data_IF_817690907778
#
_entry.id   IF_817690907778
#
_cell.length_a   1.000
_cell.length_b   1.000
_cell.length_c   1.000
_cell.angle_alpha   90.00
_cell.angle_beta   90.00
_cell.angle_gamma   90.00
#
_symmetry.space_group_name_H-M   'P 1'
#
loop_
_entity.id
_entity.type
_entity.pdbx_description
1 polymer ?
#
# COMPACT_ATOMS: atom_id res chain seq x y z
N UNK A 1 4.62 15.82 -28.97
CA UNK A 1 3.97 16.75 -27.59
C UNK A 1 5.23 18.07 -27.69
N UNK A 2 4.03 18.69 -27.87
CA UNK A 2 5.22 20.66 -27.93
C UNK A 2 5.74 20.76 -26.50
N UNK A 3 6.94 21.46 -26.15
CA UNK A 3 7.82 21.78 -25.29
C UNK A 3 6.89 22.78 -24.28
N UNK A 4 6.07 23.14 -25.00
CA UNK A 4 4.98 24.23 -24.09
C UNK A 4 4.24 23.42 -22.80
N UNK A 5 3.84 22.45 -23.31
CA UNK A 5 3.10 21.07 -22.00
C UNK A 5 4.12 20.89 -21.03
N UNK A 6 5.64 20.78 -21.20
CA UNK A 6 6.04 20.36 -19.58
C UNK A 6 6.54 21.17 -18.86
N UNK A 7 6.22 22.66 -19.44
CA UNK A 7 6.75 23.73 -18.39
C UNK A 7 5.61 24.23 -17.42
N UNK A 8 4.32 23.59 -18.03
CA UNK A 8 2.93 23.74 -17.00
C UNK A 8 3.17 23.04 -16.16
N UNK A 9 3.85 21.82 -15.96
CA UNK A 9 4.03 20.91 -14.96
C UNK A 9 5.25 20.86 -13.97
N UNK A 10 6.09 21.94 -13.78
CA UNK A 10 7.19 22.53 -13.18
C UNK A 10 6.21 22.33 -11.55
N UNK A 11 6.62 21.70 -10.71
CA UNK A 11 6.78 22.30 -9.56
C UNK A 11 6.98 23.47 -8.47
N UNK A 12 8.19 24.26 -9.86
CA UNK A 12 8.76 25.84 -8.99
C UNK A 12 7.32 26.86 -9.48
N UNK A 13 6.30 26.90 -10.13
CA UNK A 13 5.00 27.53 -10.33
C UNK A 13 4.35 27.33 -9.33
N UNK A 14 4.32 26.63 -8.68
CA UNK A 14 3.67 26.45 -7.21
C UNK A 14 4.26 27.71 -5.95
N UNK A 15 3.11 28.36 -5.36
CA UNK A 15 3.84 29.04 -3.67
C UNK A 15 4.52 27.76 -3.36
N UNK A 16 5.48 27.03 -3.28
CA UNK A 16 6.15 26.67 -2.38
C UNK A 16 7.63 27.14 -1.80
N UNK A 17 7.69 26.92 -0.56
CA UNK A 17 9.55 27.39 -0.20
C UNK A 17 10.29 26.61 -0.74
N UNK A 18 11.54 27.76 -1.25
CA UNK A 18 12.55 26.82 -1.77
C UNK A 18 13.25 26.32 -1.34
N UNK A 19 13.01 25.84 0.42
CA UNK A 19 13.75 24.49 1.04
C UNK A 19 12.68 23.41 0.52
N UNK A 20 11.46 22.97 0.02
CA UNK A 20 10.44 22.48 -0.21
C UNK A 20 10.50 21.73 -1.54
N UNK A 21 11.19 22.70 -2.30
CA UNK A 21 11.43 22.53 -4.15
C UNK A 21 12.76 22.02 -4.53
N UNK A 22 13.42 22.41 -3.76
CA UNK A 22 14.94 21.68 -3.24
C UNK A 22 14.73 20.32 -2.47
N UNK A 23 14.19 20.33 -1.56
CA UNK A 23 13.76 19.02 -1.22
C UNK A 23 12.91 17.86 -1.98
N UNK A 24 11.80 18.48 -3.02
CA UNK A 24 11.28 17.60 -3.95
C UNK A 24 12.23 17.27 -5.05
N UNK A 25 13.39 17.70 -5.15
CA UNK A 25 14.41 17.50 -6.14
C UNK A 25 15.19 16.75 -5.92
N UNK A 26 15.30 16.65 -4.69
CA UNK A 26 16.32 15.65 -3.92
C UNK A 26 15.85 14.32 -3.45
N UNK A 27 14.42 14.08 -3.53
CA UNK A 27 13.52 12.85 -3.54
C UNK A 27 12.89 12.13 -5.15
N UNK A 28 13.61 12.97 -6.59
CA UNK A 28 13.52 13.00 -7.32
C UNK A 28 11.70 13.06 -8.05
N UNK A 29 11.28 14.46 -7.33
CA UNK A 29 10.07 14.58 -8.45
C UNK A 29 10.60 16.12 -9.01
N UNK A 30 10.83 15.71 -10.55
CA UNK A 30 10.71 16.35 -11.59
C UNK A 30 9.72 17.23 -12.38
N UNK A 31 8.62 16.84 -12.43
CA UNK A 31 7.62 17.17 -12.52
C UNK A 31 6.42 16.60 -12.02
N UNK A 32 5.13 17.52 -11.68
CA UNK A 32 3.94 17.19 -11.22
C UNK A 32 3.27 16.19 -11.97
N UNK A 33 2.26 15.17 -11.25
CA UNK A 33 1.57 14.35 -12.18
C UNK A 33 0.39 15.08 -12.73
N UNK A 34 -0.47 14.61 -13.30
CA UNK A 34 -2.02 15.23 -13.46
C UNK A 34 -2.75 15.49 -12.80
N UNK A 35 -2.79 14.72 -11.81
CA UNK A 35 -3.66 15.04 -9.86
C UNK A 35 -3.10 15.78 -9.62
N UNK A 36 -1.47 15.83 -9.66
CA UNK A 36 -0.71 17.28 -8.50
C UNK A 36 -0.88 18.45 -9.66
N UNK A 37 -1.11 18.81 -10.43
CA UNK A 37 -0.88 19.70 -11.31
C UNK A 37 -2.18 20.40 -11.22
N UNK A 38 -3.53 19.54 -10.74
CA UNK A 38 -4.82 20.12 -11.48
C UNK A 38 -5.40 20.33 -10.07
N UNK A 39 -4.81 19.42 -8.94
CA UNK A 39 -5.09 19.70 -7.59
C UNK A 39 -4.19 20.72 -6.58
N UNK A 40 -2.97 20.53 -6.75
CA UNK A 40 -2.15 21.54 -6.08
C UNK A 40 -2.13 23.14 -6.09
N UNK A 41 -2.79 23.76 -7.10
CA UNK A 41 -3.26 25.02 -7.01
C UNK A 41 -4.03 25.51 -5.80
N UNK A 42 -5.37 24.86 -6.23
CA UNK A 42 -6.38 24.75 -5.43
C UNK A 42 -6.72 24.22 -3.94
N UNK A 43 -6.06 23.31 -3.84
CA UNK A 43 -5.48 22.95 -2.07
C UNK A 43 -4.60 23.88 -1.38
N UNK A 44 -3.32 24.32 -2.48
CA UNK A 44 -2.38 25.79 -1.81
C UNK A 44 -3.67 26.93 -1.88
N UNK A 45 -4.44 27.12 -2.44
CA UNK A 45 -5.41 28.20 -1.76
C UNK A 45 -6.29 28.09 -1.38
N UNK A 46 -6.06 26.84 -0.04
CA UNK A 46 -7.18 26.79 0.74
C UNK A 46 -8.41 26.28 0.23
N UNK A 47 -9.07 25.39 -1.25
CA UNK A 47 -10.20 25.51 -1.29
C UNK A 47 -10.26 23.84 -0.85
N UNK A 48 -11.30 23.48 -0.66
CA UNK A 48 -11.86 22.04 -0.50
C UNK A 48 -12.06 21.62 -1.61
N UNK A 49 -11.37 20.24 -1.83
CA UNK A 49 -11.28 19.25 -3.18
C UNK A 49 -11.99 17.98 -3.27
N UNK A 50 -12.52 17.64 -4.07
CA UNK A 50 -12.91 16.46 -4.39
C UNK A 50 -11.96 16.27 -5.73
N UNK A 51 -10.94 14.72 -5.29
CA UNK A 51 -9.89 14.46 -6.35
C UNK A 51 -9.92 13.11 -6.79
N UNK A 52 -11.04 13.02 -8.26
CA UNK A 52 -10.82 11.31 -8.48
C UNK A 52 -9.47 10.83 -9.19
N UNK A 53 -8.98 10.28 -8.77
CA UNK A 53 -7.82 9.52 -9.36
C UNK A 53 -7.33 7.93 -8.80
N UNK A 54 -6.86 7.39 -9.51
CA UNK A 54 -6.37 6.20 -9.02
C UNK A 54 -5.27 6.51 -8.24
N UNK A 55 -4.90 4.86 -7.50
CA UNK A 55 -3.40 4.58 -6.74
C UNK A 55 -2.47 4.62 -7.43
N UNK A 56 -1.41 5.01 -6.80
CA UNK A 56 0.15 5.30 -7.70
C UNK A 56 -0.20 6.96 -8.48
N UNK A 57 -1.10 7.61 -9.09
CA UNK A 57 -0.92 9.01 -9.73
C UNK A 57 -0.77 10.00 -8.52
N UNK A 58 0.16 9.63 -7.31
CA UNK A 58 0.78 11.06 -6.75
C UNK A 58 -0.07 11.75 -5.84
N UNK A 59 -1.20 10.98 -5.56
CA UNK A 59 -2.37 11.76 -4.75
C UNK A 59 -1.66 11.70 -3.24
N UNK A 60 -0.61 11.22 -2.61
CA UNK A 60 -0.36 11.48 -1.19
C UNK A 60 0.55 12.80 -1.50
N UNK A 61 1.14 12.86 -2.36
CA UNK A 61 2.52 13.72 -2.79
C UNK A 61 1.24 15.41 -2.76
N UNK A 62 0.09 15.38 -3.58
CA UNK A 62 -0.54 16.36 -3.90
C UNK A 62 -1.52 17.04 -2.34
N UNK A 63 -2.12 15.95 -1.85
CA UNK A 63 -2.24 16.32 -0.46
C UNK A 63 -1.33 16.59 0.72
N UNK A 64 -0.13 16.01 0.29
CA UNK A 64 1.36 16.04 1.54
C UNK A 64 1.36 17.50 1.23
N UNK A 65 2.25 18.28 0.17
CA UNK A 65 2.35 19.23 0.16
C UNK A 65 1.52 20.37 0.30
N UNK A 66 0.06 20.29 0.40
CA UNK A 66 -0.84 21.22 0.32
C UNK A 66 -0.54 21.29 1.89
N UNK A 67 -0.62 19.90 2.76
CA UNK A 67 -1.12 20.38 4.46
C UNK A 67 0.35 20.78 4.92
N UNK A 68 1.21 20.39 4.35
CA UNK A 68 2.65 20.56 4.79
C UNK A 68 2.85 22.59 4.54
N UNK A 69 2.68 23.04 3.51
CA UNK A 69 2.23 24.48 3.41
C UNK A 69 1.59 25.29 4.50
N UNK A 70 0.18 24.84 4.93
CA UNK A 70 -0.63 25.46 5.76
C UNK A 70 0.15 24.89 7.17
N UNK A 71 0.85 24.12 7.74
CA UNK A 71 1.81 24.21 8.98
C UNK A 71 2.20 25.05 9.87
N UNK A 72 1.79 25.41 11.58
CA UNK A 72 2.96 26.12 11.74
C UNK A 72 3.96 24.92 12.78
N UNK A 73 4.82 24.83 12.51
CA UNK A 73 6.18 23.93 13.41
C UNK A 73 5.82 24.62 14.81
N UNK A 74 5.49 25.40 14.95
CA UNK A 74 5.99 25.93 16.47
C UNK A 74 4.70 25.48 17.66
N UNK A 75 3.55 24.81 16.44
CA UNK A 75 2.40 24.72 17.37
C UNK A 75 2.00 23.33 17.02
N UNK A 76 2.76 22.40 18.51
CA UNK A 76 2.52 21.33 18.28
C UNK A 76 0.96 20.93 18.88
N UNK A 77 -0.10 21.66 18.54
CA UNK A 77 -1.48 20.40 18.30
C UNK A 77 -1.48 20.60 17.17
N UNK A 78 -2.47 19.45 16.88
CA UNK A 78 -2.92 18.64 16.04
C UNK A 78 -3.38 19.31 14.79
N UNK A 79 -2.75 19.90 13.82
CA UNK A 79 -3.36 20.99 12.40
C UNK A 79 -3.50 19.77 11.60
N UNK A 80 -3.03 19.11 10.97
CA UNK A 80 -3.96 18.50 10.12
C UNK A 80 -3.92 17.04 10.16
N UNK A 81 -5.42 16.21 10.04
CA UNK A 81 -5.59 14.78 10.06
C UNK A 81 -5.86 14.10 8.52
N UNK A 82 -5.63 13.01 8.33
CA UNK A 82 -5.18 12.12 7.32
C UNK A 82 -6.18 10.75 7.81
N UNK A 83 -7.22 10.64 7.28
CA UNK A 83 -8.13 9.27 7.20
C UNK A 83 -7.33 8.25 6.09
N UNK A 84 -7.20 6.83 6.60
CA UNK A 84 -6.79 6.23 5.58
C UNK A 84 -7.80 4.75 5.93
N UNK A 85 -8.20 4.10 4.64
CA UNK A 85 -8.81 2.41 5.25
C UNK A 85 -8.16 1.50 5.87
N UNK A 86 -6.62 2.07 5.80
CA UNK A 86 -6.42 0.71 6.51
C UNK A 86 -4.61 1.13 7.10
N UNK A 87 -4.70 0.22 7.85
CA UNK A 87 -3.37 0.69 8.73
C UNK A 87 -1.71 1.05 7.70
N UNK A 88 -1.77 -0.17 6.28
CA UNK A 88 -0.67 -0.48 5.92
C UNK A 88 -0.60 0.84 4.87
N UNK A 89 -1.96 1.21 4.39
CA UNK A 89 -1.85 2.81 3.90
C UNK A 89 -1.37 3.66 4.59
N UNK A 90 -2.04 3.49 5.97
CA UNK A 90 -1.68 4.87 6.96
C UNK A 90 -0.32 5.06 7.19
N UNK A 91 0.49 4.31 7.21
CA UNK A 91 1.85 3.69 7.75
C UNK A 91 2.81 4.58 6.60
N UNK A 92 2.43 4.22 5.11
CA UNK A 92 2.60 4.73 3.93
C UNK A 92 2.33 5.90 3.75
N UNK A 93 1.13 6.65 3.95
CA UNK A 93 0.92 8.03 3.70
C UNK A 93 1.86 8.84 4.84
N UNK A 94 2.40 8.04 5.78
CA UNK A 94 2.67 9.10 7.19
C UNK A 94 4.50 8.91 6.69
N UNK A 95 5.20 7.78 6.66
CA UNK A 95 6.20 7.93 5.27
C UNK A 95 6.26 8.73 4.52
N UNK A 96 5.51 8.99 3.40
CA UNK A 96 6.07 10.02 2.94
C UNK A 96 5.60 11.43 2.82
N UNK A 97 4.89 11.27 4.01
CA UNK A 97 4.37 12.95 4.72
C UNK A 97 5.83 13.50 5.73
N UNK A 98 6.63 12.17 6.55
CA UNK A 98 7.88 12.47 7.04
C UNK A 98 9.18 12.76 5.76
N UNK A 99 8.72 12.26 4.56
CA UNK A 99 9.88 12.48 3.73
C UNK A 99 9.67 14.16 3.00
N UNK A 100 8.28 14.38 2.61
CA UNK A 100 8.07 15.34 2.32
C UNK A 100 8.44 16.87 3.36
N UNK A 101 8.10 16.57 4.27
CA UNK A 101 8.29 17.29 5.40
C UNK A 101 9.95 17.54 6.07
N UNK A 102 11.10 16.91 5.42
CA UNK A 102 12.23 17.21 5.52
C UNK A 102 12.73 18.78 5.39
N UNK A 103 11.93 19.56 5.05
CA UNK A 103 12.36 20.51 4.55
C UNK A 103 11.72 21.47 5.42
N UNK A 104 10.76 21.06 6.35
CA UNK A 104 10.54 22.03 7.63
C UNK A 104 11.05 21.23 8.97
N UNK A 105 11.70 21.91 9.99
CA UNK A 105 12.22 21.32 11.17
C UNK A 105 10.83 21.00 12.07
N UNK A 106 11.30 20.17 12.92
CA UNK A 106 10.73 20.08 13.64
C UNK A 106 8.90 19.07 13.80
N UNK A 107 8.48 19.25 12.08
CA UNK A 107 7.27 18.42 12.39
C UNK A 107 6.99 16.91 12.79
N UNK A 108 5.97 17.11 13.39
CA UNK A 108 6.06 15.54 14.48
C UNK A 108 4.64 14.77 13.59
N UNK A 109 4.84 13.61 12.81
CA UNK A 109 3.39 12.61 12.56
C UNK A 109 3.54 11.75 13.63
N UNK A 110 1.89 11.71 13.91
CA UNK A 110 1.57 10.14 14.94
C UNK A 110 0.68 9.46 13.61
N UNK A 111 1.03 7.95 14.28
CA UNK A 111 -0.19 7.27 12.92
C UNK A 111 -0.85 6.37 14.53
N UNK A 112 -2.31 6.66 14.28
CA UNK A 112 -3.29 6.34 14.93
C UNK A 112 -4.07 4.91 14.13
N UNK A 113 -3.41 3.56 14.25
CA UNK A 113 -4.09 2.29 13.78
C UNK A 113 -4.33 1.36 14.90
N UNK A 114 -5.55 0.49 14.53
CA UNK A 114 -5.95 -0.73 15.34
C UNK A 114 -5.04 -1.59 15.25
N UNK A 115 -4.89 -2.58 16.43
CA UNK A 115 -3.78 -3.71 15.86
C UNK A 115 -2.79 -3.53 17.32
N UNK A 116 -2.79 -1.90 18.01
CA UNK A 116 -1.47 -1.71 18.21
C UNK A 116 -2.19 -1.19 19.39
N UNK A 117 -1.39 -1.40 20.50
CA UNK A 117 -1.71 -1.12 21.71
C UNK A 117 -1.87 0.77 21.94
N UNK A 118 -3.77 0.62 22.26
CA UNK A 118 -3.76 2.22 22.83
C UNK A 118 -2.86 2.86 23.39
N UNK A 119 -2.26 2.37 24.96
CA UNK A 119 -1.33 3.52 25.27
C UNK A 119 0.21 3.84 24.49
N UNK A 120 0.22 3.00 23.81
CA UNK A 120 1.68 3.53 22.63
C UNK A 120 1.31 4.54 21.95
N UNK A 121 -0.18 4.82 21.27
CA UNK A 121 -0.12 5.77 20.93
C UNK A 121 -1.12 7.01 21.72
N UNK A 122 -1.65 6.73 22.30
CA UNK A 122 -1.53 7.77 23.67
C UNK A 122 -0.19 8.46 24.56
N UNK A 123 0.57 7.93 24.10
CA UNK A 123 2.05 8.37 24.83
C UNK A 123 2.87 9.06 24.02
N UNK A 124 2.73 8.77 22.69
CA UNK A 124 2.97 9.54 21.00
C UNK A 124 2.76 10.81 21.06
N UNK A 125 0.85 11.01 21.52
CA UNK A 125 -0.08 11.86 21.56
C UNK A 125 0.10 13.00 22.39
N UNK A 126 0.75 12.73 24.02
CA UNK A 126 1.18 13.43 25.22
C UNK A 126 2.32 14.58 25.01
N UNK A 127 3.43 14.29 23.81
CA UNK A 127 4.39 15.30 23.29
C UNK A 127 3.92 16.04 22.31
N UNK A 128 2.67 16.31 22.15
CA UNK A 128 2.10 17.02 20.75
C UNK A 128 2.16 16.47 19.34
N UNK A 129 1.39 17.21 18.50
CA UNK A 129 1.71 16.20 16.92
C UNK A 129 1.30 17.24 16.03
N UNK A 130 1.49 17.36 14.98
CA UNK A 130 1.42 18.18 13.73
C UNK A 130 0.43 17.66 12.93
N UNK A 131 0.57 16.48 12.74
CA UNK A 131 -0.15 15.29 11.98
C UNK A 131 -0.43 14.28 12.47
N UNK A 132 -1.57 14.06 12.16
CA UNK A 132 -2.17 12.78 12.39
C UNK A 132 -2.44 12.09 11.40
N UNK A 133 -2.26 10.91 11.23
CA UNK A 133 -2.50 9.81 10.23
C UNK A 133 -3.10 8.57 10.49
N UNK A 134 -4.55 8.09 10.21
CA UNK A 134 -5.03 6.79 10.77
C UNK A 134 -6.23 6.23 10.55
N UNK A 135 -6.63 4.95 10.96
CA UNK A 135 -7.97 4.74 10.90
C UNK A 135 -8.82 5.32 11.46
N UNK A 136 -10.19 5.59 10.49
CA UNK A 136 -11.23 6.11 11.13
C UNK A 136 -11.62 5.39 12.44
N UNK A 137 -12.02 4.35 12.91
CA UNK A 137 -12.36 3.84 14.12
C UNK A 137 -11.33 4.01 15.34
N UNK A 138 -10.02 3.89 15.19
CA UNK A 138 -8.85 4.43 15.88
C UNK A 138 -8.97 5.80 16.21
N UNK A 139 -8.78 6.52 15.35
CA UNK A 139 -9.06 7.99 15.52
C UNK A 139 -10.34 8.27 16.57
N UNK A 140 -11.35 7.49 16.11
CA UNK A 140 -12.67 8.15 16.88
C UNK A 140 -12.41 7.76 18.62
N UNK A 141 -11.83 6.91 18.45
CA UNK A 141 -11.65 5.66 19.60
C UNK A 141 -10.30 6.55 20.67
N UNK A 142 -9.75 7.58 20.10
CA UNK A 142 -9.07 8.08 21.17
C UNK A 142 -9.52 9.59 21.14
N UNK A 143 -10.60 10.15 20.72
CA UNK A 143 -11.29 11.68 20.42
C UNK A 143 -12.43 11.25 21.42
N UNK A 144 -12.91 9.97 22.05
CA UNK A 144 -13.72 9.80 22.46
C UNK A 144 -13.04 9.49 23.67
N UNK A 145 -11.85 9.12 24.18
CA UNK A 145 -11.13 9.30 24.92
C UNK A 145 -10.74 10.47 25.68
N UNK A 146 -10.30 11.35 24.96
CA UNK A 146 -9.78 12.54 24.94
C UNK A 146 -8.51 12.85 24.75
N UNK A 147 -7.75 11.12 24.42
CA UNK A 147 -6.55 11.49 23.77
C UNK A 147 -5.90 12.43 22.35
N UNK A 148 -6.81 13.03 21.92
CA UNK A 148 -6.71 13.40 20.59
C UNK A 148 -7.69 14.51 20.67
N UNK A 149 -7.07 16.07 20.32
CA UNK A 149 -7.94 16.95 20.31
C UNK A 149 -7.84 17.70 19.10
N UNK A 150 -8.91 18.04 18.44
CA UNK A 150 -8.97 18.77 17.37
C UNK A 150 -9.06 20.14 16.99
N UNK A 151 -9.04 20.77 18.08
CA UNK A 151 -9.06 22.52 18.09
C UNK A 151 -8.42 23.05 17.10
N UNK A 152 -7.07 22.85 17.15
CA UNK A 152 -6.48 23.46 16.12
C UNK A 152 -5.91 22.93 14.67
N UNK A 153 -6.95 22.26 14.55
CA UNK A 153 -7.20 21.24 12.91
C UNK A 153 -7.75 22.66 11.89
N UNK A 154 -6.95 22.42 10.82
CA UNK A 154 -6.70 23.24 9.69
C UNK A 154 -7.15 22.59 8.46
N UNK A 155 -6.51 20.93 8.20
CA UNK A 155 -6.85 20.07 7.14
C UNK A 155 -7.04 18.92 7.62
N UNK A 156 -8.29 18.32 6.64
CA UNK A 156 -8.53 17.21 6.82
C UNK A 156 -8.56 16.67 5.44
N UNK A 157 -8.09 15.31 5.60
CA UNK A 157 -8.00 14.35 4.36
C UNK A 157 -8.09 13.41 4.39
N UNK A 158 -9.43 13.04 3.51
CA UNK A 158 -9.89 11.67 3.13
C UNK A 158 -9.16 10.89 1.92
N UNK A 159 -8.34 9.90 2.21
CA UNK A 159 -7.31 8.92 1.58
C UNK A 159 -7.92 7.73 1.22
N UNK A 160 -8.50 7.32 -0.03
CA UNK A 160 -9.40 6.34 -0.50
C UNK A 160 -10.77 6.42 -0.34
N UNK A 161 -11.40 6.90 0.43
CA UNK A 161 -12.64 7.42 0.62
C UNK A 161 -13.51 6.75 -0.15
N UNK A 162 -13.74 6.06 -1.06
CA UNK A 162 -14.52 4.67 -1.87
C UNK A 162 -14.22 3.58 -0.85
N UNK A 163 -12.78 3.35 -0.83
CA UNK A 163 -12.57 1.65 0.19
C UNK A 163 -13.07 2.14 1.35
N UNK A 164 -12.81 3.09 2.55
CA UNK A 164 -13.39 3.22 3.99
C UNK A 164 -15.03 3.30 3.85
N UNK A 165 -15.77 3.61 2.47
CA UNK A 165 -16.92 3.30 2.72
C UNK A 165 -17.62 1.66 2.11
N UNK A 166 -16.30 1.10 1.48
CA UNK A 166 -16.83 -0.39 0.93
C UNK A 166 -16.58 -1.13 2.64
N UNK A 167 -15.47 -0.57 3.32
CA UNK A 167 -15.62 -0.87 4.66
C UNK A 167 -16.27 -1.08 5.54
N UNK A 168 -17.40 0.04 5.52
CA UNK A 168 -18.59 0.36 6.39
C UNK A 168 -17.74 1.40 7.24
N UNK A 169 -17.20 2.08 7.14
CA UNK A 169 -16.19 3.25 7.86
C UNK A 169 -17.20 4.70 8.22
N UNK A 170 -18.75 4.87 6.99
CA UNK A 170 -19.31 5.94 6.96
C UNK A 170 -19.56 6.99 8.34
N UNK A 171 -20.05 6.12 9.19
CA UNK A 171 -20.47 7.00 10.59
C UNK A 171 -19.49 7.20 11.45
N UNK A 172 -17.82 6.66 11.41
CA UNK A 172 -16.93 6.82 11.64
C UNK A 172 -16.14 7.79 11.45
N UNK A 173 -16.28 8.08 9.94
CA UNK A 173 -15.79 9.30 9.46
C UNK A 173 -17.15 10.71 9.77
N UNK A 174 -18.06 10.42 9.52
CA UNK A 174 -18.79 11.22 9.95
C UNK A 174 -18.46 12.15 11.72
N UNK A 175 -18.66 10.82 12.34
CA UNK A 175 -17.94 10.94 13.77
C UNK A 175 -17.09 11.89 14.22
N UNK A 176 -15.65 11.71 13.27
CA UNK A 176 -14.23 12.39 13.33
C UNK A 176 -14.90 13.65 12.75
N UNK A 177 -15.60 13.45 11.40
CA UNK A 177 -15.59 14.88 10.62
C UNK A 177 -16.45 16.31 11.80
N UNK A 178 -17.14 15.64 12.33
CA UNK A 178 -18.21 16.48 12.92
C UNK A 178 -17.34 17.45 14.50
N UNK A 179 -16.36 16.16 14.57
CA UNK A 179 -15.30 17.15 16.20
C UNK A 179 -14.47 17.75 15.72
N UNK A 180 -14.20 17.93 13.89
CA UNK A 180 -13.22 18.79 13.38
C UNK A 180 -13.78 20.64 13.58
N UNK A 181 -12.90 21.44 13.41
CA UNK A 181 -13.49 23.14 13.51
C UNK A 181 -14.45 23.25 11.75
N UNK A 182 -15.43 23.80 11.86
CA UNK A 182 -16.13 24.01 10.73
C UNK A 182 -15.36 24.89 9.60
N UNK A 183 -14.56 25.46 9.71
CA UNK A 183 -13.44 26.49 8.69
C UNK A 183 -12.80 25.74 8.27
N UNK A 184 -12.29 24.39 8.68
CA UNK A 184 -10.78 23.54 8.08
C UNK A 184 -11.37 23.38 6.59
N UNK A 185 -9.98 23.35 5.64
CA UNK A 185 -10.25 22.81 4.59
C UNK A 185 -10.34 20.93 4.90
N UNK A 186 -11.15 20.56 3.70
CA UNK A 186 -11.63 18.97 3.45
C UNK A 186 -10.94 18.51 2.17
N UNK A 187 -9.92 17.94 1.97
CA UNK A 187 -9.48 16.83 0.61
C UNK A 187 -10.21 15.99 0.66
N UNK A 188 -10.94 15.32 -0.16
CA UNK A 188 -11.30 14.59 -0.62
C UNK A 188 -10.66 13.50 -1.76
N UNK A 189 -10.03 12.28 -1.37
CA UNK A 189 -9.33 11.55 -2.24
C UNK A 189 -10.18 10.18 -2.61
N UNK A 190 -10.39 9.76 -4.04
CA UNK A 190 -11.01 8.54 -4.32
C UNK A 190 -10.72 7.97 -5.49
N UNK A 191 -10.52 6.86 -5.93
CA UNK A 191 -10.43 6.34 -7.22
C UNK A 191 -12.15 6.31 -7.98
N UNK A 192 -13.11 6.24 -7.08
CA UNK A 192 -14.58 6.44 -8.21
C UNK A 192 -15.13 7.30 -7.32
N UNK A 193 -16.65 7.82 -7.73
CA UNK A 193 -17.24 8.56 -6.92
C UNK A 193 -18.83 7.85 -7.03
N UNK A 194 -18.82 6.56 -5.63
CA UNK A 194 -20.35 6.07 -5.74
C UNK A 194 -21.39 7.59 -5.04
N UNK A 195 -22.65 7.21 -4.78
CA UNK A 195 -24.13 7.92 -4.40
C UNK A 195 -22.97 8.37 -2.62
N UNK A 196 -22.61 7.24 -2.02
CA UNK A 196 -21.84 7.62 -0.97
C UNK A 196 -20.76 8.57 -0.50
N UNK A 197 -19.96 8.70 -1.56
CA UNK A 197 -18.74 9.67 -1.71
C UNK A 197 -19.33 11.03 -1.88
N UNK A 198 -20.59 10.92 -2.90
CA UNK A 198 -21.35 12.36 -2.93
C UNK A 198 -22.19 12.52 -1.40
N UNK A 199 -22.69 11.87 -1.07
CA UNK A 199 -23.58 11.89 0.22
C UNK A 199 -22.32 12.71 1.46
N UNK A 200 -21.23 12.42 1.61
CA UNK A 200 -20.18 12.59 2.67
C UNK A 200 -19.49 13.73 1.83
N UNK A 201 -19.43 14.29 0.88
CA UNK A 201 -18.85 15.30 0.12
C UNK A 201 -19.92 16.63 0.32
N UNK A 202 -20.99 16.40 0.38
CA UNK A 202 -22.04 17.49 0.39
C UNK A 202 -22.17 17.80 1.93
N UNK A 203 -22.22 16.60 2.92
CA UNK A 203 -22.16 16.72 4.45
C UNK A 203 -20.99 17.50 4.74
N UNK A 204 -19.71 17.24 4.72
CA UNK A 204 -18.33 17.47 4.96
C UNK A 204 -17.69 19.00 4.39
N UNK A 205 -18.12 18.79 2.93
CA UNK A 205 -16.82 19.95 2.65
C UNK A 205 -18.12 21.17 1.73
N UNK A 206 -17.12 22.41 1.73
CA UNK A 206 -17.50 23.35 1.37
C UNK A 206 -17.26 24.13 0.49
N UNK A 207 -17.91 24.54 -0.39
CA UNK A 207 -18.13 24.37 -1.92
C UNK A 207 -17.07 23.81 -2.79
N UNK A 208 -16.64 22.62 -2.75
CA UNK A 208 -15.67 21.71 -3.38
C UNK A 208 -15.50 21.80 -4.88
N UNK A 209 -14.37 22.22 -5.03
CA UNK A 209 -13.98 21.64 -6.66
C UNK A 209 -12.86 19.92 -6.95
N UNK A 210 -14.02 19.88 -7.84
CA UNK A 210 -14.49 18.62 -8.10
C UNK A 210 -12.78 18.07 -9.34
N UNK A 211 -12.06 17.79 -9.26
CA UNK A 211 -11.20 17.07 -10.15
C UNK A 211 -11.45 15.53 -10.52
N UNK A 212 -11.17 15.73 -12.00
CA UNK A 212 -11.29 14.13 -12.11
C UNK A 212 -10.11 14.13 -13.59
N UNK A 213 -8.89 12.86 -12.97
CA UNK A 213 -8.12 12.53 -13.52
C UNK A 213 -8.52 11.45 -14.13
N UNK A 214 -9.44 11.47 -15.68
CA UNK A 214 -9.58 9.92 -16.12
C UNK A 214 -7.97 10.00 -16.66
N UNK A 215 -7.13 8.74 -15.97
CA UNK A 215 -6.37 7.67 -17.15
C UNK A 215 -7.65 6.79 -16.55
N UNK A 216 -7.86 6.73 -18.20
CA UNK A 216 -8.27 4.70 -18.47
C UNK A 216 -6.91 4.19 -17.69
N UNK A 217 -6.65 3.31 -17.15
CA UNK A 217 -5.70 2.32 -16.93
C UNK A 217 -5.93 1.71 -18.06
N UNK A 218 -4.64 2.38 -18.39
CA UNK A 218 -3.88 1.74 -19.86
C UNK A 218 -3.43 0.75 -19.92
N UNK A 219 -3.99 -0.46 -19.39
CA UNK A 219 -3.78 -2.01 -19.32
C UNK A 219 -3.11 -2.40 -20.89
N UNK A 220 -3.23 -2.30 -21.97
CA UNK A 220 -2.85 -2.64 -23.19
C UNK A 220 -1.53 -2.87 -23.17
N UNK A 221 -0.54 -2.65 -21.92
CA UNK A 221 0.36 -3.35 -21.91
C UNK A 221 0.68 -4.68 -21.11
N UNK A 222 -0.64 -4.77 -20.52
CA UNK A 222 -0.79 -6.34 -19.56
C UNK A 222 -1.54 -7.54 -20.72
N UNK A 223 -0.79 -8.09 -20.72
CA UNK A 223 -1.12 -9.68 -21.67
C UNK A 223 -1.84 -10.19 -20.18
N UNK A 224 -3.10 -10.44 -20.92
CA UNK A 224 -4.52 -11.16 -20.03
C UNK A 224 -4.56 -12.61 -20.90
N UNK A 225 -4.74 -13.37 -20.02
CA UNK A 225 -4.44 -15.46 -20.90
C UNK A 225 -6.42 -15.43 -19.68
N UNK A 226 -7.14 -16.37 -20.47
CA UNK A 226 -8.32 -16.46 -19.85
C UNK A 226 -8.65 -17.70 -20.35
N UNK A 227 -8.96 -18.56 -19.26
CA UNK A 227 -9.13 -20.40 -18.95
C UNK A 227 -10.49 -20.36 -18.55
N UNK A 228 -11.09 -21.26 -19.38
CA UNK A 228 -12.18 -22.03 -18.94
C UNK A 228 -11.84 -22.74 -17.61
N UNK A 229 -13.06 -22.97 -16.68
CA UNK A 229 -12.15 -24.29 -15.53
C UNK A 229 -13.75 -24.79 -15.00
N UNK A 230 -13.87 -26.22 -14.78
CA UNK A 230 -14.52 -26.41 -13.30
C UNK A 230 -14.23 -26.01 -12.28
N UNK A 231 -15.62 -25.69 -11.52
CA UNK A 231 -15.62 -25.50 -10.21
C UNK A 231 -14.59 -26.14 -9.27
N UNK A 232 -14.49 -27.12 -9.35
CA UNK A 232 -13.88 -28.43 -8.66
C UNK A 232 -12.43 -28.43 -9.02
N UNK A 233 -11.90 -27.58 -10.17
CA UNK A 233 -10.93 -27.88 -10.55
C UNK A 233 -9.91 -26.47 -10.86
N UNK A 234 -10.70 -25.68 -9.88
CA UNK A 234 -10.00 -24.45 -9.95
C UNK A 234 -8.58 -24.55 -9.44
N UNK A 235 -8.36 -24.83 -8.44
CA UNK A 235 -7.24 -24.59 -7.57
C UNK A 235 -5.93 -25.29 -7.82
N UNK A 236 -5.99 -26.71 -8.59
CA UNK A 236 -5.10 -26.93 -9.73
C UNK A 236 -4.95 -26.80 -10.81
N UNK A 237 -5.71 -25.79 -11.39
CA UNK A 237 -5.64 -24.88 -12.17
C UNK A 237 -4.75 -23.66 -12.06
N UNK A 238 -4.72 -23.34 -11.33
CA UNK A 238 -4.05 -22.35 -10.84
C UNK A 238 -2.41 -23.18 -10.81
N UNK A 239 -2.06 -23.90 -10.05
CA UNK A 239 -0.72 -24.82 -10.19
C UNK A 239 -0.83 -25.02 -11.30
N UNK A 240 -1.25 -25.42 -12.50
CA UNK A 240 -0.88 -25.88 -13.93
C UNK A 240 -0.42 -23.88 -14.16
N UNK A 241 -1.23 -22.97 -14.40
CA UNK A 241 -0.84 -21.49 -14.53
C UNK A 241 0.68 -21.33 -14.25
N UNK A 242 0.67 -21.52 -13.22
CA UNK A 242 2.14 -20.97 -12.32
C UNK A 242 3.27 -22.11 -11.97
N UNK A 243 2.91 -23.44 -12.96
CA UNK A 243 4.24 -24.05 -13.72
C UNK A 243 4.22 -23.92 -15.52
N UNK A 244 3.09 -23.52 -15.72
CA UNK A 244 3.29 -23.52 -17.14
C UNK A 244 4.52 -21.44 -17.19
N UNK A 245 3.76 -20.42 -16.87
CA UNK A 245 4.20 -19.39 -16.90
C UNK A 245 5.33 -19.07 -16.24
N UNK A 246 5.57 -19.64 -14.69
CA UNK A 246 6.78 -19.67 -13.94
C UNK A 246 7.00 -18.09 -13.74
N UNK A 247 5.89 -17.19 -13.18
CA UNK A 247 6.82 -16.02 -12.75
C UNK A 247 7.43 -15.86 -11.25
N UNK A 248 8.22 -14.75 -11.82
CA UNK A 248 9.39 -14.70 -10.26
C UNK A 248 8.35 -14.50 -8.84
N UNK A 249 7.61 -13.90 -9.37
CA UNK A 249 6.48 -13.32 -7.86
C UNK A 249 4.80 -13.60 -8.33
N UNK A 250 4.09 -13.60 -7.72
CA UNK A 250 2.34 -14.07 -8.10
C UNK A 250 1.39 -13.47 -7.19
N UNK A 251 0.42 -12.71 -7.19
CA UNK A 251 -0.60 -12.48 -6.77
C UNK A 251 -1.84 -12.85 -7.04
N UNK A 252 -2.02 -13.82 -6.26
CA UNK A 252 -3.54 -14.90 -6.54
C UNK A 252 -4.96 -14.05 -5.65
N UNK A 253 -5.47 -13.66 -6.06
CA UNK A 253 -6.96 -13.40 -5.36
C UNK A 253 -8.04 -14.25 -5.59
N UNK A 254 -8.26 -14.52 -4.63
CA UNK A 254 -9.76 -14.90 -3.87
C UNK A 254 -10.73 -14.27 -3.52
N UNK A 255 -12.14 -14.43 -3.90
CA UNK A 255 -13.21 -13.69 -3.59
C UNK A 255 -13.88 -13.92 -2.07
N UNK A 256 -12.86 -15.14 -1.31
CA UNK A 256 -13.85 -15.62 0.45
C UNK A 256 -12.36 -15.98 0.82
N UNK A 257 -12.32 -15.89 1.97
CA UNK A 257 -10.90 -15.96 2.84
C UNK A 257 -11.05 -17.67 2.93
N UNK A 258 -12.03 -18.41 2.89
CA UNK A 258 -11.95 -19.54 2.62
C UNK A 258 -10.93 -20.19 1.65
N UNK A 259 -11.77 -19.89 0.29
CA UNK A 259 -10.63 -20.24 -0.75
C UNK A 259 -9.18 -19.75 -1.09
N UNK A 260 -8.81 -18.93 0.58
CA UNK A 260 -7.59 -18.22 0.24
C UNK A 260 -6.55 -19.45 1.07
N UNK A 261 -7.39 -19.92 2.14
CA UNK A 261 -6.76 -20.95 3.03
C UNK A 261 -6.41 -22.61 1.78
N UNK A 262 -7.39 -22.97 0.83
CA UNK A 262 -7.65 -24.14 0.19
C UNK A 262 -6.64 -23.79 -0.99
N UNK A 263 -6.03 -22.72 -1.43
CA UNK A 263 -5.24 -22.43 -2.14
C UNK A 263 -3.95 -22.76 -1.71
N UNK A 264 -3.92 -21.68 -0.48
CA UNK A 264 -2.33 -21.97 0.23
C UNK A 264 -2.31 -23.56 0.57
N UNK A 265 -3.07 -24.24 1.17
CA UNK A 265 -2.50 -25.69 1.17
C UNK A 265 -2.23 -26.29 -0.03
N UNK A 266 -3.02 -26.07 -0.84
CA UNK A 266 -2.76 -26.88 -2.67
C UNK A 266 -1.33 -26.40 -2.58
N UNK A 267 -1.10 -25.09 -2.93
CA UNK A 267 0.12 -24.62 -3.05
C UNK A 267 1.62 -24.89 -2.79
N UNK A 268 1.05 -24.84 -1.17
CA UNK A 268 2.22 -25.70 -0.67
C UNK A 268 2.71 -27.18 -0.42
N UNK A 269 1.37 -27.94 -0.49
CA UNK A 269 1.71 -29.23 -0.79
C UNK A 269 2.19 -29.53 -2.21
N UNK A 270 2.03 -28.48 -3.61
CA UNK A 270 2.79 -28.53 -4.58
C UNK A 270 4.26 -28.45 -4.43
N UNK A 271 4.62 -27.98 -3.35
CA UNK A 271 6.29 -27.18 -3.40
C UNK A 271 6.45 -25.87 -3.31
N UNK A 272 5.26 -24.83 -3.54
CA UNK A 272 5.23 -23.44 -3.96
C UNK A 272 5.60 -22.85 -2.33
N UNK A 273 6.54 -21.85 -2.13
CA UNK A 273 6.66 -20.97 -1.31
C UNK A 273 4.95 -20.25 -1.25
N UNK A 274 4.42 -20.09 -0.78
CA UNK A 274 2.79 -19.44 -0.92
C UNK A 274 2.90 -18.69 0.67
N UNK A 275 2.45 -17.56 0.58
CA UNK A 275 1.39 -17.04 1.75
C UNK A 275 0.35 -16.58 1.61
N UNK A 276 -0.41 -16.65 2.84
CA UNK A 276 -1.52 -16.01 2.57
C UNK A 276 -1.94 -14.78 3.05
N UNK A 277 -2.74 -13.79 2.43
CA UNK A 277 -3.55 -12.39 3.16
C UNK A 277 -4.54 -12.56 3.17
N UNK A 278 -5.57 -12.18 4.57
CA UNK A 278 -6.76 -12.10 4.68
C UNK A 278 -7.67 -11.83 5.56
N UNK A 279 -8.71 -10.92 6.61
CA UNK A 279 -8.88 -9.91 7.20
C UNK A 279 -8.82 -10.36 8.83
N UNK A 280 -8.91 -12.04 9.03
CA UNK A 280 -8.82 -12.44 10.42
C UNK A 280 -7.78 -12.65 10.89
N UNK A 281 -6.20 -12.35 9.90
CA UNK A 281 -4.82 -12.23 10.14
C UNK A 281 -4.51 -11.70 11.45
N UNK A 282 -3.78 -11.98 12.88
CA UNK A 282 -3.27 -11.49 13.75
C UNK A 282 -2.43 -10.09 12.99
N UNK A 283 -2.62 -9.04 13.42
CA UNK A 283 -1.86 -7.91 12.95
C UNK A 283 -0.34 -8.27 12.35
N UNK A 284 0.04 -8.83 13.56
CA UNK A 284 1.87 -9.16 13.75
C UNK A 284 2.12 -10.12 12.26
N UNK A 285 1.03 -11.12 12.10
CA UNK A 285 1.45 -12.32 11.15
C UNK A 285 1.11 -11.18 9.73
N UNK A 286 0.14 -10.47 9.80
CA UNK A 286 -0.30 -9.83 8.41
C UNK A 286 1.43 -9.27 7.81
N UNK A 287 1.84 -8.50 9.14
CA UNK A 287 3.11 -7.20 8.81
C UNK A 287 4.09 -8.54 8.52
N UNK A 288 4.12 -9.73 8.70
CA UNK A 288 5.04 -10.64 8.44
C UNK A 288 5.21 -11.27 7.21
N UNK A 289 3.80 -11.44 6.69
CA UNK A 289 3.71 -12.23 5.40
C UNK A 289 3.94 -10.75 4.40
N UNK A 290 3.12 -9.63 4.59
CA UNK A 290 3.42 -8.36 3.82
C UNK A 290 5.36 -8.24 3.61
N UNK A 291 6.12 -7.94 4.84
CA UNK A 291 7.57 -8.21 4.57
C UNK A 291 8.01 -9.26 3.94
N UNK A 292 7.30 -10.73 4.37
CA UNK A 292 8.24 -11.50 3.56
C UNK A 292 8.18 -11.79 1.78
N UNK A 293 6.62 -11.55 1.04
CA UNK A 293 6.62 -10.86 0.14
C UNK A 293 6.97 -10.20 -0.17
N UNK A 294 7.56 -8.78 -0.18
CA UNK A 294 8.28 -7.76 -0.16
C UNK A 294 9.82 -8.19 -0.44
N UNK A 295 10.04 -8.57 0.35
CA UNK A 295 11.33 -9.24 0.43
C UNK A 295 12.01 -10.49 -0.28
N UNK A 296 11.01 -10.53 -1.21
CA UNK A 296 10.91 -11.45 -1.99
C UNK A 296 11.72 -13.09 -1.53
N UNK A 297 11.05 -13.07 -0.31
CA UNK A 297 11.19 -14.37 0.51
C UNK A 297 10.01 -15.34 0.12
N UNK A 298 8.74 -15.28 -0.65
CA UNK A 298 8.04 -16.12 -0.90
C UNK A 298 7.52 -15.42 -2.45
N UNK A 299 7.30 -16.74 -3.09
CA UNK A 299 7.25 -16.52 -4.97
C UNK A 299 5.15 -16.64 -4.86
N UNK A 300 4.22 -16.57 -4.36
CA UNK A 300 3.20 -16.51 -4.20
C UNK A 300 2.13 -16.13 -3.33
N UNK A 301 1.59 -14.66 -3.19
CA UNK A 301 0.69 -14.26 -2.30
C UNK A 301 -0.66 -14.73 -2.19
N UNK A 302 -1.39 -15.41 -1.42
CA UNK A 302 -2.87 -15.61 -2.38
C UNK A 302 -3.36 -14.57 -1.25
N UNK A 303 -4.49 -13.90 -1.72
CA UNK A 303 -5.01 -12.33 -1.02
C UNK A 303 -6.69 -12.14 -1.42
N UNK A 304 -7.12 -12.10 -0.75
CA UNK A 304 -8.64 -11.17 -0.75
C UNK A 304 -8.63 -9.98 -1.21
N UNK A 305 -9.41 -9.12 -2.17
CA UNK A 305 -9.18 -7.63 -2.27
C UNK A 305 -9.36 -7.23 -1.44
N UNK A 306 -10.29 -7.27 -0.12
CA UNK A 306 -9.99 -6.45 1.44
C UNK A 306 -8.66 -6.59 2.02
N UNK A 307 -7.55 -7.52 1.90
CA UNK A 307 -6.74 -8.05 2.27
C UNK A 307 -5.77 -7.62 1.35
N UNK A 308 -5.65 -7.25 0.58
CA UNK A 308 -4.81 -6.75 -0.60
C UNK A 308 -4.73 -5.04 -1.26
N UNK A 309 -6.22 -4.37 -0.98
CA UNK A 309 -6.31 -3.44 -0.78
C UNK A 309 -4.85 -2.56 -0.05
N UNK A 310 -4.68 -1.00 -0.51
CA UNK A 310 -3.75 -0.82 -0.37
C UNK A 310 -2.14 -1.08 0.13
N UNK A 311 -1.84 -2.36 -0.82
CA UNK A 311 -0.78 -2.92 -0.87
C UNK A 311 0.16 -1.97 -2.08
N UNK A 312 1.11 -1.18 -1.36
CA UNK A 312 2.53 -0.94 -2.66
C UNK A 312 3.27 -2.06 -2.97
N UNK A 313 2.68 -2.91 -3.36
CA UNK A 313 4.04 -4.47 -4.01
C UNK A 313 4.13 -3.95 -5.26
N UNK A 314 5.75 -3.73 -5.11
CA UNK A 314 6.30 -3.38 -6.52
C UNK A 314 6.62 -4.07 -7.26
N UNK A 315 6.29 -4.23 -8.64
CA UNK A 315 6.70 -5.31 -9.59
C UNK A 315 6.43 -6.83 -9.39
N UNK A 316 5.01 -7.23 -9.45
CA UNK A 316 4.57 -8.62 -9.59
C UNK A 316 4.91 -8.86 -11.32
N UNK A 317 4.91 -10.04 -10.81
CA UNK A 317 5.55 -10.62 -12.39
C UNK A 317 3.88 -10.91 -12.76
N UNK A 318 3.17 -11.66 -12.19
CA UNK A 318 1.53 -11.77 -12.56
C UNK A 318 0.75 -11.58 -11.39
N UNK A 319 -0.56 -11.30 -11.63
CA UNK A 319 -1.34 -11.67 -11.33
C UNK A 319 -2.34 -12.57 -11.85
N UNK A 320 -2.78 -12.95 -10.97
CA UNK A 320 -3.95 -14.78 -10.92
C UNK A 320 -5.17 -14.21 -10.29
N UNK A 321 -6.54 -14.12 -10.84
CA UNK A 321 -7.90 -13.91 -10.70
C UNK A 321 -8.00 -15.26 -10.51
N UNK A 322 -7.87 -16.18 -9.63
CA UNK A 322 -8.65 -17.37 -9.03
C UNK A 322 -10.54 -17.25 -9.81
N UNK A 323 -11.00 -16.33 -9.05
CA UNK A 323 -12.69 -16.14 -9.73
C UNK A 323 -12.61 -15.23 -9.92
N UNK A 324 -13.39 -14.97 -10.82
CA UNK A 324 -14.20 -13.45 -11.64
C UNK A 324 -14.53 -12.73 -10.23
N UNK A 325 -14.08 -11.57 -10.18
CA UNK A 325 -14.81 -10.55 -9.60
C UNK A 325 -16.28 -10.05 -10.09
N UNK A 326 -17.21 -9.79 -9.01
CA UNK A 326 -18.71 -9.37 -9.65
C UNK A 326 -18.65 -7.72 -10.35
N UNK A 327 -17.08 -7.35 -9.31
CA UNK A 327 -17.33 -5.75 -9.87
C UNK A 327 -16.12 -5.69 -11.42
N UNK A 328 -16.55 -5.17 -12.59
CA UNK A 328 -15.38 -5.02 -13.46
C UNK A 328 -14.46 -4.20 -12.96
N UNK A 329 -14.64 -2.85 -12.39
CA UNK A 329 -13.39 -1.96 -12.16
C UNK A 329 -12.57 -2.87 -11.15
N UNK A 330 -13.00 -3.69 -10.47
CA UNK A 330 -12.02 -4.36 -9.39
C UNK A 330 -11.11 -5.78 -9.94
N UNK A 331 -11.77 -5.67 -11.03
CA UNK A 331 -10.80 -6.89 -12.06
C UNK A 331 -9.95 -6.00 -12.92
N UNK A 332 -9.78 -4.61 -13.14
CA UNK A 332 -9.14 -4.19 -13.72
C UNK A 332 -8.33 -3.54 -12.40
N UNK A 333 -8.49 -3.04 -11.44
CA UNK A 333 -7.53 -3.03 -10.06
C UNK A 333 -6.75 -4.07 -9.70
N UNK A 334 -7.20 -4.94 -9.84
CA UNK A 334 -6.43 -6.46 -9.56
C UNK A 334 -5.62 -6.70 -10.72
N UNK A 335 -5.52 -6.80 -11.85
CA UNK A 335 -4.79 -6.84 -13.16
C UNK A 335 -3.35 -5.65 -12.94
N UNK A 336 -3.75 -4.40 -12.73
CA UNK A 336 -3.39 -3.12 -12.59
C UNK A 336 -2.14 -3.51 -11.43
N UNK A 337 -2.24 -4.12 -10.75
CA UNK A 337 -1.23 -4.27 -9.59
C UNK A 337 -0.18 -5.58 -10.46
N UNK A 338 0.13 -5.51 -11.63
CA UNK A 338 0.90 -6.28 -12.68
C UNK A 338 1.73 -4.55 -13.57
N UNK A 339 2.36 -4.65 -14.44
CA UNK A 339 2.41 -4.33 -15.47
C UNK A 339 3.04 -2.13 -15.32
N UNK A 340 3.75 -1.88 -13.78
CA UNK A 340 3.62 -1.13 -13.54
C UNK A 340 4.96 -0.03 -14.45
N UNK A 341 4.65 1.06 -14.16
CA UNK A 341 6.10 2.28 -14.57
C UNK A 341 6.11 1.17 -16.47
N UNK A 342 5.36 1.20 -17.14
CA UNK A 342 5.67 0.98 -19.10
C UNK A 342 5.91 -0.58 -18.64
N UNK A 343 6.73 -1.36 -17.94
CA UNK A 343 6.63 -2.39 -18.19
C UNK A 343 5.47 -3.32 -18.43
N UNK A 344 5.69 -4.88 -19.25
CA UNK A 344 4.57 -5.76 -19.49
C UNK A 344 4.29 -6.48 -18.39
N UNK A 345 3.01 -6.36 -18.04
CA UNK A 345 2.39 -7.28 -16.86
C UNK A 345 1.66 -8.49 -17.46
N UNK A 346 1.67 -9.76 -16.72
CA UNK A 346 0.84 -10.72 -16.94
C UNK A 346 -0.81 -11.28 -16.04
N UNK A 347 -1.54 -11.32 -16.48
CA UNK A 347 -2.71 -11.06 -15.83
C UNK A 347 -3.46 -12.89 -16.44
N UNK A 348 -3.61 -13.85 -15.57
CA UNK A 348 -3.72 -14.98 -15.52
C UNK A 348 -5.43 -14.83 -14.63
N UNK A 349 -6.39 -15.62 -15.62
CA UNK A 349 -7.89 -15.25 -15.46
C UNK A 349 -8.29 -17.21 -15.72
N UNK A 350 -8.93 -17.12 -14.34
CA UNK A 350 -9.86 -18.51 -14.51
C UNK A 350 -11.23 -17.77 -14.47
N UNK A 351 -12.27 -18.91 -15.12
CA UNK A 351 -13.34 -18.65 -15.55
C UNK A 351 -14.66 -19.52 -15.03
N UNK A 352 -15.89 -19.60 -14.78
CA UNK A 352 -16.17 -21.13 -14.45
C UNK A 352 -17.86 -20.32 -15.49
N UNK A 353 -18.34 -21.61 -16.08
CA UNK A 353 -19.75 -21.15 -16.94
C UNK A 353 -20.44 -19.88 -16.24
N UNK A 354 -20.55 -20.47 -14.64
CA UNK A 354 -21.13 -19.68 -13.74
C UNK A 354 -21.00 -17.82 -13.81
N UNK A 355 -20.02 -17.64 -14.05
CA UNK A 355 -19.75 -16.29 -14.03
C UNK A 355 -19.02 -15.92 -15.59
N UNK A 356 -19.38 -16.63 -16.62
CA UNK A 356 -19.47 -16.07 -17.97
C UNK A 356 -20.52 -14.79 -17.79
N UNK A 357 -21.15 -14.44 -17.35
CA UNK A 357 -21.79 -12.79 -16.80
C UNK A 357 -21.27 -11.94 -16.33
N UNK A 358 -20.19 -12.56 -15.60
CA UNK A 358 -18.77 -11.25 -15.23
C UNK A 358 -18.10 -10.92 -15.99
N UNK A 359 -17.63 -11.97 -16.60
CA UNK A 359 -16.84 -11.13 -17.89
C UNK A 359 -17.62 -10.89 -19.17
N UNK A 360 -18.46 -10.88 -19.14
CA UNK A 360 -19.00 -10.09 -20.09
C UNK A 360 -19.33 -8.77 -19.75
N UNK A 361 -19.08 -8.05 -18.61
CA UNK A 361 -19.32 -7.05 -18.14
C UNK A 361 -18.13 -6.11 -17.78
N UNK A 362 -16.57 -7.13 -17.65
CA UNK A 362 -15.66 -6.80 -18.06
C UNK A 362 -14.99 -6.64 -19.25
N UNK A 363 -15.40 -7.35 -20.49
CA UNK A 363 -15.25 -6.96 -21.75
C UNK A 363 -15.64 -6.01 -22.84
N UNK A 364 -17.26 -5.51 -21.92
CA UNK A 364 -17.97 -4.20 -21.93
C UNK A 364 -17.08 -2.79 -21.49
N UNK A 365 -16.52 -3.38 -20.52
CA UNK A 365 -16.00 -1.83 -19.66
C UNK A 365 -14.59 -1.91 -20.00
N UNK A 366 -13.56 -3.12 -20.82
CA UNK A 366 -12.59 -3.24 -21.32
C UNK A 366 -12.30 -2.55 -22.97
N UNK A 367 -13.35 -3.00 -23.28
CA UNK A 367 -13.73 -2.60 -25.06
C UNK A 367 -13.49 -3.70 -25.82
N UNK A 368 -12.84 -4.85 -25.29
CA UNK A 368 -12.60 -6.14 -26.03
C UNK A 368 -13.20 -7.33 -25.59
N UNK A 369 -13.17 -8.15 -26.52
CA UNK A 369 -13.63 -9.64 -26.45
C UNK A 369 -12.69 -10.43 -25.33
N UNK A 370 -12.93 -11.61 -24.80
CA UNK A 370 -12.25 -12.35 -24.18
C UNK A 370 -12.18 -13.59 -24.89
N UNK A 371 -10.58 -14.01 -24.92
CA UNK A 371 -10.39 -15.32 -26.10
C UNK A 371 -9.61 -16.41 -24.90
N UNK A 372 -10.84 -16.94 -24.35
CA UNK A 372 -10.58 -18.33 -23.74
C UNK A 372 -9.33 -19.28 -24.56
N UNK A 373 -8.31 -19.46 -23.58
CA UNK A 373 -7.65 -20.40 -24.23
C UNK A 373 -7.94 -22.03 -23.41
N UNK A 374 -7.32 -22.84 -24.19
CA UNK A 374 -7.78 -23.96 -23.26
C UNK A 374 -6.94 -25.22 -22.44
N UNK A 375 -7.11 -24.77 -21.41
CA UNK A 375 -6.29 -25.65 -19.82
C UNK A 375 -5.43 -26.51 -20.30
N UNK A 376 -5.91 -27.60 -21.40
CA UNK A 376 -5.23 -28.83 -21.82
C UNK A 376 -3.67 -28.08 -22.60
N UNK A 377 -3.49 -26.99 -23.18
CA UNK A 377 -2.96 -26.14 -23.95
C UNK A 377 -1.21 -25.90 -22.71
N UNK A 378 -1.88 -25.74 -21.47
CA UNK A 378 -0.63 -25.39 -20.55
C UNK A 378 0.37 -26.95 -20.73
N UNK A 379 1.21 -26.28 -20.30
CA UNK A 379 3.02 -27.26 -20.52
C UNK A 379 3.46 -27.37 -19.15
N UNK A 380 3.10 -28.56 -18.48
CA UNK A 380 4.01 -28.65 -17.20
C UNK A 380 5.91 -28.39 -17.13
N UNK A 381 6.45 -27.03 -17.06
CA UNK A 381 7.51 -25.98 -17.28
C UNK A 381 8.22 -26.39 -16.12
N UNK A 382 7.51 -27.36 -15.04
CA UNK A 382 8.27 -27.77 -13.76
C UNK A 382 7.88 -26.25 -12.86
N UNK A 383 8.23 -26.30 -11.59
CA UNK A 383 8.31 -25.55 -10.38
C UNK A 383 9.26 -24.04 -10.92
N UNK A 384 8.42 -22.73 -10.64
CA UNK A 384 9.01 -21.32 -10.60
C UNK A 384 10.56 -21.84 -9.83
N UNK A 385 11.37 -20.96 -9.97
CA UNK A 385 12.48 -20.30 -9.38
C UNK A 385 11.78 -20.51 -7.78
N UNK A 386 12.74 -21.17 -6.74
CA UNK A 386 12.44 -20.80 -5.85
C UNK A 386 12.65 -19.27 -5.18
N UNK A 387 12.51 -18.92 -4.11
CA UNK A 387 12.06 -17.28 -3.90
C UNK A 387 13.77 -17.19 -3.31
N UNK A 388 14.37 -15.89 -4.24
CA UNK A 388 15.89 -15.62 -3.82
C UNK A 388 16.39 -15.34 -2.60
N UNK A 389 15.27 -15.01 -2.49
CA UNK A 389 15.76 -13.97 -0.71
C UNK A 389 15.06 -15.41 0.94
N UNK A 390 15.63 -14.74 1.65
CA UNK A 390 15.13 -15.02 3.04
C UNK A 390 14.55 -14.05 4.09
N UNK A 391 13.68 -14.05 4.82
CA UNK A 391 13.63 -13.16 6.01
C UNK A 391 13.76 -13.14 7.03
N UNK A 392 14.82 -12.77 7.72
CA UNK A 392 15.31 -12.78 8.96
C UNK A 392 14.23 -11.65 10.20
N UNK A 393 13.63 -12.25 11.09
CA UNK A 393 13.05 -11.12 11.85
C UNK A 393 14.47 -11.23 13.24
N UNK A 394 14.65 -9.96 13.82
CA UNK A 394 15.25 -9.00 14.85
C UNK A 394 14.55 -8.94 15.88
N UNK A 395 15.04 -9.26 17.10
CA UNK A 395 13.50 -8.89 18.42
C UNK A 395 14.90 -7.43 18.89
N UNK A 396 14.68 -6.33 17.92
CA UNK A 396 14.36 -5.02 18.33
C UNK A 396 14.63 -3.92 17.33
N UNK A 397 14.15 -2.91 17.61
CA UNK A 397 13.41 -1.95 16.37
C UNK A 397 14.01 -0.61 17.24
N UNK A 398 13.09 0.57 17.07
CA UNK A 398 13.21 1.54 16.81
C UNK A 398 13.32 1.98 18.59
N UNK A 399 12.74 1.54 18.81
CA UNK A 399 12.98 1.18 20.67
C UNK A 399 14.12 1.28 21.17
N UNK A 400 14.67 0.12 20.69
CA UNK A 400 15.97 -0.24 20.91
C UNK A 400 17.06 0.33 20.44
N UNK A 401 16.43 1.89 19.67
CA UNK A 401 17.20 2.89 18.85
C UNK A 401 18.20 1.93 17.52
N UNK A 402 17.63 0.38 17.47
CA UNK A 402 18.40 -0.07 15.99
C UNK A 402 17.97 1.09 14.83
N UNK A 403 19.00 1.24 14.01
CA UNK A 403 18.77 1.56 12.44
C UNK A 403 19.40 0.31 10.99
N UNK A 404 19.02 0.59 10.55
CA UNK A 404 19.27 -0.18 8.94
C UNK A 404 20.57 -0.38 9.00
N UNK A 405 21.18 0.89 9.11
CA UNK A 405 22.74 0.86 8.85
C UNK A 405 23.61 -0.14 10.05
N UNK A 406 22.82 -0.20 11.10
CA UNK A 406 23.68 -0.90 12.77
C UNK A 406 23.29 -2.31 12.25
N UNK A 407 21.91 -2.95 11.62
CA UNK A 407 21.82 -4.18 10.88
C UNK A 407 22.70 -4.40 10.14
N UNK A 408 22.81 -3.33 8.77
CA UNK A 408 23.91 -3.68 7.78
C UNK A 408 25.50 -4.00 8.52
N UNK A 409 25.97 -3.28 9.27
CA UNK A 409 26.85 -3.12 9.64
C UNK A 409 27.47 -4.84 9.66
N UNK A 410 26.49 -4.72 11.50
CA UNK A 410 26.67 -6.20 11.98
C UNK A 410 26.32 -7.28 10.56
N UNK A 411 25.82 -7.31 9.88
CA UNK A 411 26.22 -7.83 8.66
C UNK A 411 27.07 -8.43 8.24
N UNK A 412 27.61 -6.97 7.61
CA UNK A 412 28.59 -7.13 6.42
C UNK A 412 30.15 -7.30 7.13
N UNK A 413 30.00 -6.21 8.26
CA UNK A 413 31.68 -6.36 9.12
C UNK A 413 31.45 -7.71 9.92
N UNK A 414 31.06 -7.78 11.23
CA UNK A 414 30.90 -8.66 12.12
C UNK A 414 30.75 -10.03 11.69
N UNK A 415 29.69 -10.23 10.49
CA UNK A 415 29.15 -11.25 10.04
C UNK A 415 30.06 -11.96 8.75
N UNK A 416 30.78 -10.79 7.98
CA UNK A 416 31.60 -11.06 7.25
C UNK A 416 30.37 -11.28 5.70
N UNK A 417 29.16 -10.95 5.58
CA UNK A 417 28.71 -11.28 4.41
C UNK A 417 28.45 -10.26 3.61
N UNK A 418 28.52 -10.18 2.53
CA UNK A 418 28.78 -8.71 1.21
C UNK A 418 27.32 -8.39 0.92
N UNK A 419 27.46 -6.80 0.88
CA UNK A 419 26.27 -5.96 0.36
C UNK A 419 25.30 -6.54 -0.20
N UNK A 420 25.64 -6.95 -1.63
CA UNK A 420 25.10 -7.65 -2.73
C UNK A 420 23.93 -8.95 -1.88
N UNK A 421 24.82 -9.58 -0.91
CA UNK A 421 23.94 -10.82 -0.04
C UNK A 421 22.48 -9.91 0.75
N UNK A 422 22.61 -8.80 1.12
CA UNK A 422 21.72 -8.07 1.83
C UNK A 422 20.80 -7.26 1.15
N UNK A 423 19.67 -7.71 1.20
CA UNK A 423 18.44 -6.83 0.82
C UNK A 423 18.13 -5.98 1.99
N UNK A 424 16.49 -5.61 1.74
CA UNK A 424 15.75 -4.56 2.28
C UNK A 424 16.08 -4.74 3.59
N UNK A 425 16.54 -3.62 4.71
CA UNK A 425 15.79 -3.78 5.65
C UNK A 425 14.87 -3.03 6.35
N UNK A 426 13.92 -3.48 6.91
CA UNK A 426 12.84 -2.85 7.47
C UNK A 426 12.84 -2.66 9.11
N UNK A 427 12.83 -1.46 9.48
CA UNK A 427 13.32 -1.19 10.95
C UNK A 427 11.83 -0.70 11.59
N UNK A 428 11.01 -1.39 12.62
CA UNK A 428 9.75 -1.31 12.77
C UNK A 428 9.98 -0.99 14.38
N UNK A 429 8.92 -0.50 15.12
CA UNK A 429 9.40 0.38 16.39
C UNK A 429 9.73 -0.98 17.55
N UNK A 430 9.62 -2.38 17.19
CA UNK A 430 10.08 -3.21 18.29
C UNK A 430 10.28 -4.26 17.90
N UNK A 431 10.69 -4.28 16.14
CA UNK A 431 10.93 -5.59 15.40
C UNK A 431 11.93 -4.93 14.26
N UNK A 432 12.81 -5.91 13.94
CA UNK A 432 13.46 -5.44 12.52
C UNK A 432 13.13 -6.53 11.66
N UNK A 433 12.74 -6.39 10.20
CA UNK A 433 13.30 -7.27 9.44
C UNK A 433 14.36 -6.87 8.53
N UNK A 434 15.17 -8.30 7.80
CA UNK A 434 15.81 -8.15 7.02
C UNK A 434 16.03 -9.19 5.78
N UNK A 435 15.83 -8.99 4.55
CA UNK A 435 16.03 -9.92 3.62
C UNK A 435 17.49 -10.10 3.55
N UNK A 436 18.35 -11.44 3.38
CA UNK A 436 19.21 -11.88 2.88
C UNK A 436 18.99 -12.82 2.22
N UNK A 437 20.20 -13.19 1.08
CA UNK A 437 19.74 -14.14 0.15
C UNK A 437 20.26 -15.63 0.44
N UNK A 438 18.97 -16.17 0.15
CA UNK A 438 19.05 -17.63 0.92
C UNK A 438 19.69 -18.86 0.98
N UNK A 439 20.26 -18.47 0.30
CA UNK A 439 22.10 -19.23 0.72
C UNK A 439 22.53 -19.48 1.93
N UNK A 440 22.38 -17.62 1.93
CA UNK A 440 23.18 -17.32 3.44
C UNK A 440 22.66 -17.55 5.44
N UNK A 441 20.76 -17.51 5.10
CA UNK A 441 20.15 -17.41 5.81
C UNK A 441 20.47 -17.90 7.09
N UNK A 442 20.46 -19.49 7.30
CA UNK A 442 20.89 -20.27 8.35
C UNK A 442 21.98 -19.71 8.85
N UNK A 443 23.13 -19.15 8.28
CA UNK A 443 24.55 -18.46 8.81
C UNK A 443 24.01 -17.24 9.21
N UNK A 444 23.46 -16.60 8.45
CA UNK A 444 23.15 -14.77 8.76
C UNK A 444 22.10 -15.12 10.18
N UNK A 445 21.02 -15.87 10.35
CA UNK A 445 20.76 -15.88 11.15
C UNK A 445 21.40 -16.49 12.80
N UNK A 446 21.96 -17.05 12.54
CA UNK A 446 23.15 -18.06 13.82
C UNK A 446 24.19 -16.83 14.19
N UNK A 447 24.61 -16.37 12.76
CA UNK A 447 26.13 -15.28 13.31
C UNK A 447 24.90 -14.28 13.78
N UNK A 448 23.86 -13.58 13.53
CA UNK A 448 23.40 -11.79 14.55
C UNK A 448 23.20 -12.65 15.47
N UNK A 449 22.38 -14.02 16.14
CA UNK A 449 21.86 -14.06 16.87
C UNK A 449 22.96 -14.85 18.24
N UNK A 450 24.20 -14.46 17.60
CA UNK A 450 25.03 -14.65 18.90
C UNK A 450 26.24 -13.40 18.99
N UNK A 451 25.71 -12.28 18.01
CA UNK A 451 26.34 -11.59 17.75
C UNK A 451 26.04 -10.19 18.70
N UNK A 452 25.91 -9.20 18.46
CA UNK A 452 25.19 -7.82 18.82
C UNK A 452 25.22 -6.55 17.78
N UNK A 453 24.29 -6.58 17.67
CA UNK A 453 23.68 -5.08 16.88
C UNK A 453 23.60 -4.00 17.61
N UNK A 454 24.80 -3.19 17.28
CA UNK A 454 25.01 -1.55 18.24
C UNK A 454 25.56 -1.81 19.65
N UNK A 455 25.82 -2.90 19.66
CA UNK A 455 26.69 -3.34 20.81
C UNK A 455 25.50 -4.21 22.01
N UNK A 456 24.25 -4.89 21.47
CA UNK A 456 23.09 -5.25 22.23
C UNK A 456 23.19 -6.29 21.52
N UNK A 457 22.89 -7.74 22.50
CA UNK A 457 22.19 -9.25 22.20
C UNK A 457 20.72 -8.93 21.50
N UNK A 458 20.84 -9.69 20.61
CA UNK A 458 18.65 -9.67 20.02
C UNK A 458 19.06 -10.87 19.65
N UNK A 459 17.96 -11.66 19.51
CA UNK A 459 16.93 -12.68 18.82
C UNK A 459 16.83 -12.43 18.02
N UNK A 460 17.35 -13.40 17.00
CA UNK A 460 17.01 -13.28 15.56
C UNK A 460 16.70 -14.75 15.23
N UNK A 461 15.65 -14.68 14.61
CA UNK A 461 15.28 -15.92 13.77
C UNK A 461 14.92 -16.32 12.66
N UNK A 462 15.02 -16.60 11.78
CA UNK A 462 14.48 -17.08 10.19
C UNK A 462 13.19 -17.58 10.19
N UNK A 463 12.08 -16.40 9.30
CA UNK A 463 11.01 -16.31 9.19
C UNK A 463 11.12 -17.33 7.82
N UNK A 464 11.43 -18.95 7.81
CA UNK A 464 10.79 -19.54 7.23
C UNK A 464 9.12 -20.51 7.27
N UNK A 465 8.68 -21.01 6.40
CA UNK A 465 7.63 -21.92 6.64
C UNK A 465 7.55 -23.23 7.59
#
# INVERSE_FOLDING_TARGET
MSESNTADLAFARLPLAPATLENLASLGFTQMTPIQAASLPLALAGRDLIAQAETGSGKTAAFGLALLAGLNPRFFGVQALVLCPTRELADQVAQELRRLARAQDNIKTVVLCGGVPLRNQTASLEHGAHIVVGTPGRVLDHLERGHLVLDGLRTLVLDEADRMLDMGFMDDIAAVARRCPADRQTLLFSATYPDGIAQLARQFLRDPKQITVEKKQDVSHIVQHWYEVEEGARLDAVVRLLRHHRPDNALAFCNTKQQCRDLLAVLRGHGFAALALYGELEQVERDQVLVRFANRSANVLVATDVAARGLDIARLGAVVNVEVTPDPEVHVHRIGRTGRAGEKGLALNLASMDEMGRVGRIEQLQGQPTRFEPLASLKDEGMPPPPPMATLQIQGGRKEKIRAGDVLGALTGDAGFTREQIGKIDVNEFSTYVAVARGIAQQAASRLDRGRIKGKSVRVRLLDD
#
